data_IF_119173769659
#
_entry.id   IF_119173769659
#
_cell.length_a   1.000
_cell.length_b   1.000
_cell.length_c   1.000
_cell.angle_alpha   90.00
_cell.angle_beta   90.00
_cell.angle_gamma   90.00
#
_symmetry.space_group_name_H-M   'P 1'
#
loop_
_entity.id
_entity.type
_entity.pdbx_description
1 polymer ?
#
# COMPACT_ATOMS: atom_id res chain seq x y z
N UNK A 1 -6.96 -11.12 -25.65
CA UNK A 1 -5.93 -10.69 -24.22
C UNK A 1 -6.12 -11.74 -23.37
N UNK A 2 -7.72 -11.63 -22.59
CA UNK A 2 -7.87 -12.56 -21.53
C UNK A 2 -7.40 -14.71 -21.74
N UNK A 3 -7.95 -14.86 -23.02
CA UNK A 3 -7.74 -16.36 -23.52
C UNK A 3 -5.93 -17.07 -23.60
N UNK A 4 -5.29 -15.58 -23.70
CA UNK A 4 -3.77 -16.02 -23.68
C UNK A 4 -3.15 -15.99 -22.39
N UNK A 5 -3.03 -14.86 -22.03
CA UNK A 5 -2.89 -15.41 -20.11
C UNK A 5 -2.94 -16.11 -19.45
N UNK A 6 -4.73 -16.87 -19.70
CA UNK A 6 -5.41 -18.00 -18.83
C UNK A 6 -4.84 -19.00 -19.77
N UNK A 7 -4.45 -19.26 -20.93
CA UNK A 7 -3.57 -20.48 -21.57
C UNK A 7 -2.32 -20.53 -20.91
N UNK A 8 -1.78 -19.39 -21.11
CA UNK A 8 -0.27 -19.67 -20.30
C UNK A 8 -0.30 -19.91 -18.73
N UNK A 9 -1.26 -19.64 -18.23
CA UNK A 9 -1.35 -19.83 -16.68
C UNK A 9 -1.74 -21.79 -16.46
N UNK A 10 -2.37 -22.45 -17.24
CA UNK A 10 -2.50 -23.54 -17.47
C UNK A 10 -1.40 -24.89 -18.10
N UNK A 11 -0.88 -23.94 -18.87
CA UNK A 11 0.01 -24.90 -19.86
C UNK A 11 1.42 -24.58 -19.59
N UNK A 12 2.20 -23.37 -18.37
CA UNK A 12 2.76 -23.02 -18.48
C UNK A 12 4.11 -23.61 -17.44
N UNK A 13 5.35 -24.02 -17.92
CA UNK A 13 5.86 -24.81 -16.19
C UNK A 13 6.07 -23.61 -15.27
N UNK A 14 5.10 -23.96 -14.25
CA UNK A 14 5.19 -22.92 -12.86
C UNK A 14 6.31 -22.10 -12.38
N UNK A 15 7.60 -22.98 -12.39
CA UNK A 15 8.89 -22.37 -12.03
C UNK A 15 9.16 -20.77 -13.38
N UNK A 16 8.16 -21.17 -14.40
CA UNK A 16 8.93 -20.14 -15.90
C UNK A 16 7.90 -19.04 -14.96
N UNK A 17 6.60 -19.23 -14.79
CA UNK A 17 5.77 -18.24 -14.59
C UNK A 17 5.47 -17.11 -13.88
N UNK A 18 6.46 -18.05 -12.12
CA UNK A 18 6.67 -17.32 -11.15
C UNK A 18 7.51 -16.72 -11.39
N UNK A 19 8.74 -16.36 -11.76
CA UNK A 19 9.75 -15.82 -12.45
C UNK A 19 9.15 -14.63 -13.10
N UNK A 20 8.70 -14.73 -14.18
CA UNK A 20 8.10 -13.93 -14.82
C UNK A 20 7.58 -12.95 -14.76
N UNK A 21 6.39 -13.29 -13.39
CA UNK A 21 5.65 -12.07 -12.72
C UNK A 21 6.79 -11.77 -11.49
N UNK A 22 7.45 -12.38 -10.76
CA UNK A 22 7.62 -12.14 -9.33
C UNK A 22 9.12 -10.67 -9.90
N UNK A 23 9.82 -11.18 -11.16
CA UNK A 23 10.59 -10.03 -11.54
C UNK A 23 10.30 -8.60 -11.40
N UNK A 24 8.89 -8.40 -12.61
CA UNK A 24 8.10 -7.06 -12.62
C UNK A 24 7.86 -6.25 -10.99
N UNK A 25 7.13 -7.25 -10.11
CA UNK A 25 7.00 -6.87 -8.78
C UNK A 25 8.00 -6.95 -8.17
N UNK A 26 9.01 -8.15 -7.81
CA UNK A 26 10.99 -7.06 -7.00
C UNK A 26 10.94 -6.06 -7.62
N UNK A 27 11.15 -5.47 -9.12
CA UNK A 27 11.66 -4.48 -9.28
C UNK A 27 10.45 -3.18 -9.25
N UNK A 28 9.66 -3.65 -9.15
CA UNK A 28 8.39 -2.33 -8.00
C UNK A 28 8.99 -1.98 -7.47
N UNK A 29 9.30 -3.30 -6.18
CA UNK A 29 9.04 -2.96 -5.20
C UNK A 29 10.85 -2.24 -4.59
N UNK A 30 11.14 -2.88 -5.16
CA UNK A 30 12.66 -2.30 -5.13
C UNK A 30 12.96 -0.42 -5.50
N UNK A 31 11.85 -0.29 -6.75
CA UNK A 31 12.38 1.23 -6.71
C UNK A 31 10.99 1.97 -5.91
N UNK A 32 10.55 1.30 -5.04
CA UNK A 32 9.57 2.05 -3.98
C UNK A 32 10.57 2.48 -2.94
N UNK A 33 10.86 1.28 -2.12
CA UNK A 33 12.04 1.59 -1.67
C UNK A 33 13.52 2.25 -1.82
N UNK A 34 14.06 2.11 -3.10
CA UNK A 34 15.00 3.36 -3.49
C UNK A 34 14.38 4.63 -3.06
N UNK A 35 12.90 5.13 -3.72
CA UNK A 35 12.26 6.32 -3.43
C UNK A 35 12.00 6.92 -2.10
N UNK A 36 11.78 5.92 -1.07
CA UNK A 36 11.83 6.00 0.06
C UNK A 36 13.09 6.86 0.86
N UNK A 37 13.98 5.53 0.40
CA UNK A 37 15.47 6.28 0.96
C UNK A 37 15.73 7.54 0.35
N UNK A 38 15.79 7.93 -1.11
CA UNK A 38 16.37 9.08 -1.89
C UNK A 38 15.22 10.21 -1.12
N UNK A 39 14.06 10.47 -0.84
CA UNK A 39 13.27 10.81 0.07
C UNK A 39 13.72 11.58 1.19
N UNK A 40 13.95 10.23 1.81
CA UNK A 40 14.48 10.31 3.54
C UNK A 40 15.95 11.71 3.18
N UNK A 41 16.77 10.89 2.28
CA UNK A 41 18.28 12.00 2.51
C UNK A 41 17.95 13.07 2.00
N UNK A 42 16.93 13.59 0.96
CA UNK A 42 16.69 15.17 0.11
C UNK A 42 16.15 15.54 1.66
N UNK A 43 15.34 15.46 2.87
CA UNK A 43 14.50 15.79 3.78
C UNK A 43 15.42 15.73 4.83
N UNK A 44 16.43 15.30 4.88
CA UNK A 44 17.50 14.99 5.98
C UNK A 44 18.37 16.42 5.89
N UNK A 45 19.14 16.49 4.62
CA UNK A 45 19.78 17.32 4.15
C UNK A 45 19.23 18.90 3.75
N UNK A 46 18.05 19.20 3.30
CA UNK A 46 17.58 20.00 2.93
C UNK A 46 16.60 20.53 4.09
N UNK A 47 16.16 20.17 5.37
CA UNK A 47 15.07 20.67 5.94
C UNK A 47 15.46 20.07 7.16
N UNK A 48 16.77 19.40 7.17
CA UNK A 48 17.44 19.45 8.67
C UNK A 48 16.74 18.18 9.80
N UNK A 49 17.47 18.16 10.73
CA UNK A 49 16.63 17.03 11.98
C UNK A 49 15.28 17.01 12.18
N UNK A 50 14.76 18.23 12.40
CA UNK A 50 13.28 18.35 12.75
C UNK A 50 12.74 17.81 11.44
N UNK A 51 12.60 17.79 10.66
CA UNK A 51 11.77 17.56 9.39
C UNK A 51 11.82 15.91 9.49
N UNK A 52 12.90 15.50 9.63
CA UNK A 52 13.40 13.79 9.97
C UNK A 52 12.45 13.30 11.48
N UNK A 53 12.31 13.99 12.69
CA UNK A 53 11.55 13.69 13.91
C UNK A 53 9.68 14.18 13.22
N UNK A 54 9.55 14.87 12.87
CA UNK A 54 7.74 14.89 12.35
C UNK A 54 7.41 14.03 10.97
N UNK A 55 8.70 13.59 10.17
CA UNK A 55 8.36 12.48 9.38
C UNK A 55 7.89 10.89 10.05
N UNK A 56 8.94 11.31 11.55
CA UNK A 56 8.77 9.42 11.90
C UNK A 56 7.81 9.95 13.17
N UNK A 57 7.17 10.93 13.50
CA UNK A 57 5.51 11.01 14.11
C UNK A 57 4.44 10.52 13.38
N UNK A 58 4.19 10.65 12.26
CA UNK A 58 3.60 10.60 10.85
C UNK A 58 3.58 8.88 10.64
N UNK A 59 4.81 8.31 10.78
CA UNK A 59 5.27 6.74 10.72
C UNK A 59 3.73 5.57 11.03
N UNK A 60 3.61 6.18 12.36
CA UNK A 60 2.10 5.06 12.62
C UNK A 60 1.01 5.37 11.50
N UNK A 61 0.68 6.80 11.62
CA UNK A 61 -0.32 7.20 10.59
C UNK A 61 -0.27 6.22 8.75
N UNK A 62 1.09 6.50 8.35
CA UNK A 62 1.06 5.70 7.02
C UNK A 62 1.19 4.46 7.49
N UNK A 63 1.38 3.67 8.21
CA UNK A 63 1.33 2.01 8.37
C UNK A 63 -0.05 1.96 8.48
N UNK A 64 -0.83 2.49 9.56
CA UNK A 64 -1.89 2.37 8.94
C UNK A 64 -2.82 2.25 7.80
N UNK A 65 -2.46 3.59 7.32
CA UNK A 65 -3.40 3.79 5.88
C UNK A 65 -2.91 2.59 4.79
N UNK A 66 -1.03 2.22 5.29
CA UNK A 66 -0.62 0.94 4.30
C UNK A 66 -1.49 -0.24 4.22
N UNK A 67 -1.53 -0.53 5.65
CA UNK A 67 -2.63 -1.83 6.27
C UNK A 67 -3.22 -1.91 5.67
N UNK A 68 -4.56 -0.68 5.80
CA UNK A 68 -6.25 -1.05 4.46
C UNK A 68 -5.95 -1.18 3.29
N UNK A 69 -4.81 -0.54 2.66
CA UNK A 69 -4.94 -0.47 1.74
C UNK A 69 -4.20 -1.77 0.77
N UNK A 70 -2.74 -2.42 2.04
CA UNK A 70 -3.10 -3.99 1.28
C UNK A 70 -4.41 -4.81 1.52
N UNK A 71 -4.71 -4.89 2.95
CA UNK A 71 -6.02 -5.59 3.14
C UNK A 71 -6.91 -5.58 2.03
N UNK A 72 -7.56 -4.46 1.49
CA UNK A 72 -8.11 -4.33 0.25
C UNK A 72 -7.39 -4.80 -1.25
N UNK A 73 -6.25 -4.67 -1.40
CA UNK A 73 -5.72 -4.62 -2.23
C UNK A 73 -5.42 -6.25 -2.68
N UNK A 74 -4.82 -7.31 -1.61
CA UNK A 74 -4.64 -8.58 -1.38
C UNK A 74 -5.71 -9.15 -1.33
N UNK A 75 -6.54 -8.43 -0.89
CA UNK A 75 -8.10 -9.27 -0.34
C UNK A 75 -9.11 -9.04 -1.59
N UNK A 76 -8.80 -8.14 -2.89
CA UNK A 76 -9.50 -7.98 -3.92
C UNK A 76 -8.74 -9.02 -5.27
N UNK A 77 -7.22 -8.88 -5.00
CA UNK A 77 -6.42 -9.63 -5.68
C UNK A 77 -6.49 -10.91 -6.31
N UNK A 78 -6.82 -11.18 -4.84
CA UNK A 78 -7.19 -13.20 -4.76
C UNK A 78 -8.89 -13.78 -5.21
N UNK A 79 -9.18 -12.51 -4.87
CA UNK A 79 -10.83 -13.07 -5.25
C UNK A 79 -10.80 -12.62 -7.37
N UNK A 80 -10.32 -11.58 -7.41
CA UNK A 80 -10.44 -11.37 -8.70
C UNK A 80 -9.55 -12.71 -9.86
N UNK A 81 -8.98 -12.92 -8.70
CA UNK A 81 -7.80 -14.08 -10.11
C UNK A 81 -8.72 -15.34 -9.37
N UNK A 82 -9.70 -15.90 -8.51
CA UNK A 82 -10.36 -16.89 -8.29
C UNK A 82 -11.48 -16.95 -9.43
N UNK A 83 -12.02 -15.48 -9.32
CA UNK A 83 -13.12 -15.67 -10.41
C UNK A 83 -12.58 -15.38 -11.72
N UNK A 84 -11.42 -15.09 -12.41
CA UNK A 84 -11.10 -15.18 -13.43
C UNK A 84 -10.54 -16.95 -13.99
N UNK A 85 -9.84 -17.50 -13.22
CA UNK A 85 -9.75 -18.86 -13.14
C UNK A 85 -10.92 -19.87 -13.44
N UNK A 86 -11.85 -19.56 -13.19
CA UNK A 86 -13.24 -20.02 -12.60
C UNK A 86 -14.03 -19.31 -14.38
N UNK A 87 -13.53 -18.02 -15.24
CA UNK A 87 -13.66 -17.94 -16.65
C UNK A 87 -15.35 -17.20 -15.88
N UNK A 88 -15.33 -16.59 -14.54
CA UNK A 88 -16.58 -15.64 -14.01
C UNK A 88 -16.35 -14.34 -14.42
N UNK A 89 -15.84 -13.94 -15.36
CA UNK A 89 -15.28 -12.20 -15.46
C UNK A 89 -16.59 -11.21 -15.04
N UNK A 90 -17.55 -10.87 -15.25
CA UNK A 90 -18.78 -10.57 -14.13
C UNK A 90 -18.62 -10.39 -12.95
N UNK A 91 -18.23 -11.55 -11.93
CA UNK A 91 -17.87 -11.75 -10.58
C UNK A 91 -16.40 -11.07 -10.29
N UNK A 92 -15.28 -11.32 -11.16
CA UNK A 92 -14.30 -10.48 -10.93
C UNK A 92 -14.20 -8.86 -11.52
N UNK A 93 -15.04 -8.08 -11.97
CA UNK A 93 -15.38 -6.58 -12.71
C UNK A 93 -16.27 -6.59 -11.10
N UNK A 94 -17.01 -7.12 -10.63
CA UNK A 94 -17.87 -6.75 -9.58
C UNK A 94 -16.82 -6.67 -8.36
N UNK A 95 -16.19 -7.61 -7.89
CA UNK A 95 -15.04 -7.74 -7.00
C UNK A 95 -14.25 -6.48 -7.24
N UNK A 96 -13.41 -6.30 -8.34
CA UNK A 96 -12.55 -4.81 -8.81
C UNK A 96 -13.38 -3.59 -8.43
N UNK A 97 -14.52 -3.51 -8.93
CA UNK A 97 -15.67 -1.97 -8.53
C UNK A 97 -15.81 -1.97 -7.08
N UNK A 98 -16.00 -2.83 -6.42
CA UNK A 98 -16.21 -2.82 -4.99
C UNK A 98 -14.93 -2.60 -4.16
N UNK A 99 -13.89 -4.07 -4.19
CA UNK A 99 -12.58 -2.68 -3.85
C UNK A 99 -12.53 -1.19 -4.46
N UNK A 100 -12.60 -0.80 -5.20
CA UNK A 100 -12.26 0.43 -5.90
C UNK A 100 -13.46 1.62 -4.83
N UNK A 101 -14.41 1.09 -4.63
CA UNK A 101 -15.26 2.37 -3.92
C UNK A 101 -15.30 2.05 -2.29
N UNK A 102 -14.98 0.96 -1.97
CA UNK A 102 -14.08 0.48 -0.89
C UNK A 102 -12.86 1.57 -0.60
N UNK A 103 -12.06 1.14 -1.45
CA UNK A 103 -11.02 2.38 -1.17
C UNK A 103 -10.97 3.33 -1.11
N UNK A 104 -12.26 4.38 -1.83
CA UNK A 104 -12.14 5.33 -2.13
C UNK A 104 -12.67 5.80 -0.29
N UNK A 105 -14.06 5.19 -0.22
CA UNK A 105 -14.61 5.44 1.20
C UNK A 105 -13.78 5.08 2.30
N UNK A 106 -12.95 4.56 2.15
CA UNK A 106 -11.37 4.47 3.27
C UNK A 106 -10.83 5.48 3.89
N UNK A 107 -10.59 6.04 2.30
CA UNK A 107 -9.52 7.33 1.89
C UNK A 107 -10.10 7.98 2.26
N UNK A 108 -11.44 8.72 2.21
CA UNK A 108 -12.14 9.94 2.32
C UNK A 108 -12.20 10.27 3.77
N UNK A 109 -12.87 8.65 4.64
CA UNK A 109 -12.75 8.71 5.67
C UNK A 109 -11.92 8.49 6.68
N UNK A 110 -10.47 8.29 6.27
CA UNK A 110 -9.45 8.59 7.26
C UNK A 110 -8.43 9.99 6.37
N UNK A 111 -9.10 10.72 5.55
CA UNK A 111 -8.49 11.74 5.12
C UNK A 111 -9.14 12.97 5.82
N UNK A 112 -10.75 12.81 5.81
CA UNK A 112 -11.29 14.40 6.55
C UNK A 112 -11.36 14.43 7.44
N UNK A 113 -11.27 13.23 8.69
CA UNK A 113 -10.71 13.28 9.95
C UNK A 113 -9.27 13.95 10.14
N UNK A 114 -8.65 13.20 9.63
CA UNK A 114 -7.23 13.59 9.92
C UNK A 114 -6.84 14.98 9.66
N UNK A 115 -7.20 15.84 8.41
CA UNK A 115 -7.57 17.04 8.58
C UNK A 115 -8.04 18.13 9.26
N UNK A 116 -9.74 17.76 9.83
CA UNK A 116 -9.68 18.07 10.69
C UNK A 116 -9.29 18.45 12.09
N UNK A 117 -8.51 17.10 12.16
CA UNK A 117 -8.11 16.68 13.85
C UNK A 117 -6.64 16.85 13.87
N UNK A 118 -6.17 17.34 12.63
CA UNK A 118 -4.53 17.63 12.17
C UNK A 118 -3.76 17.86 13.63
N UNK A 119 -4.00 19.20 14.33
CA UNK A 119 -2.81 19.77 15.41
C UNK A 119 -3.44 18.80 16.83
N UNK A 120 -4.63 18.46 17.13
CA UNK A 120 -5.13 16.96 18.01
C UNK A 120 -4.21 15.87 17.87
N UNK A 121 -4.06 15.55 16.77
CA UNK A 121 -3.33 14.49 16.42
C UNK A 121 -2.43 14.23 16.64
N UNK A 122 -1.46 15.32 16.29
CA UNK A 122 0.14 15.98 16.17
C UNK A 122 0.78 15.89 18.05
N UNK A 123 -0.51 16.79 18.64
CA UNK A 123 -0.19 17.13 20.01
C UNK A 123 0.11 15.52 20.37
N UNK A 124 -1.48 14.97 20.26
CA UNK A 124 -1.29 12.99 20.94
C UNK A 124 -0.39 12.05 20.61
N UNK A 125 0.10 12.35 19.14
CA UNK A 125 1.96 11.90 19.06
C UNK A 125 2.85 12.27 19.39
N UNK A 126 3.02 13.44 19.70
CA UNK A 126 4.30 14.03 21.00
C UNK A 126 3.74 14.19 22.31
N UNK A 127 2.57 13.97 22.75
CA UNK A 127 2.66 13.43 23.70
C UNK A 127 3.53 11.88 24.23
N UNK A 128 2.90 10.86 23.46
CA UNK A 128 3.40 9.51 23.39
C UNK A 128 4.92 9.52 23.56
N UNK A 129 5.81 9.95 22.69
CA UNK A 129 6.95 10.15 21.96
C UNK A 129 7.84 10.71 23.37
N UNK A 130 7.00 11.73 24.18
CA UNK A 130 7.87 12.70 25.58
C UNK A 130 7.35 11.67 26.46
N UNK A 131 6.74 10.86 26.61
CA UNK A 131 6.55 9.78 27.60
C UNK A 131 7.09 8.90 27.85
N UNK A 132 7.96 8.16 26.88
CA UNK A 132 9.09 7.33 26.81
C UNK A 132 10.26 7.83 27.55
N UNK A 133 10.70 7.77 28.73
CA UNK A 133 11.97 8.41 28.96
C UNK A 133 13.22 7.63 28.73
N UNK A 134 13.97 8.16 27.95
CA UNK A 134 15.07 7.56 27.23
C UNK A 134 16.32 6.75 28.39
N UNK A 135 15.81 5.60 28.76
CA UNK A 135 17.21 5.14 29.49
C UNK A 135 17.60 4.27 29.10
#
# INVERSE_FOLDING_TARGET
MSNEITWRLENENIGRLLVHYAIPAVIGTMVNALYNIVDRIFIGQGVGALAISGLTLTFPILLFMQAFGMLIGAGAATRVSIHLGRKANDLADNVLGNAFTLTFIIGALTIIPSMIFLDDLLMWLSLIHISEPTR
#
